data_IF_972407636752
#
_entry.id   IF_972407636752
#
_cell.length_a   1.000
_cell.length_b   1.000
_cell.length_c   1.000
_cell.angle_alpha   90.00
_cell.angle_beta   90.00
_cell.angle_gamma   90.00
#
_symmetry.space_group_name_H-M   'P 1'
#
loop_
_entity.id
_entity.type
_entity.pdbx_description
1 polymer ?
#
# COMPACT_ATOMS: atom_id res chain seq x y z
N UNK A 1 101.57 80.17 -118.83
CA UNK A 1 100.68 80.52 -117.76
C UNK A 1 99.64 80.36 -118.21
N UNK A 2 99.08 80.74 -119.19
CA UNK A 2 97.47 80.45 -118.95
C UNK A 2 96.90 78.78 -119.28
N UNK A 3 97.37 77.83 -119.40
CA UNK A 3 96.80 76.51 -119.54
C UNK A 3 96.33 76.06 -118.13
N UNK A 4 96.85 76.32 -117.01
CA UNK A 4 96.89 76.23 -115.55
C UNK A 4 95.82 76.56 -115.02
N UNK A 5 95.88 77.76 -115.16
CA UNK A 5 94.61 78.58 -114.10
C UNK A 5 93.30 78.19 -114.48
N UNK A 6 93.09 77.69 -115.79
CA UNK A 6 91.40 77.26 -116.41
C UNK A 6 91.31 75.78 -115.73
N UNK A 7 92.00 75.19 -115.66
CA UNK A 7 92.44 73.65 -114.62
C UNK A 7 91.71 73.75 -113.62
N UNK A 8 92.39 74.74 -112.45
CA UNK A 8 92.24 74.83 -111.23
C UNK A 8 90.98 75.83 -110.95
N UNK A 9 90.61 76.34 -112.02
CA UNK A 9 88.87 77.16 -111.93
C UNK A 9 87.82 75.81 -112.08
N UNK A 10 88.06 75.17 -113.45
CA UNK A 10 86.99 73.53 -113.46
C UNK A 10 87.57 72.46 -112.27
N UNK A 11 88.35 72.45 -112.16
CA UNK A 11 88.55 71.84 -110.23
C UNK A 11 87.61 72.36 -109.41
N UNK A 12 87.88 73.54 -108.84
CA UNK A 12 87.30 74.48 -107.56
C UNK A 12 85.61 74.43 -107.74
N UNK A 13 85.47 74.11 -109.40
CA UNK A 13 83.76 74.28 -109.73
C UNK A 13 82.90 72.80 -109.43
N UNK A 14 84.01 71.51 -109.69
CA UNK A 14 83.69 70.30 -109.04
C UNK A 14 83.45 70.20 -107.94
N UNK A 15 84.79 70.68 -107.31
CA UNK A 15 85.13 70.53 -105.66
C UNK A 15 83.90 71.07 -104.92
N UNK A 16 83.37 72.43 -105.71
CA UNK A 16 82.03 72.86 -104.72
C UNK A 16 80.91 72.28 -105.34
N UNK A 17 80.65 71.35 -106.39
CA UNK A 17 79.40 70.84 -106.26
C UNK A 17 79.51 69.48 -105.30
N UNK A 18 80.42 68.72 -105.33
CA UNK A 18 80.42 67.69 -104.54
C UNK A 18 80.48 68.16 -103.01
N UNK A 19 81.13 69.16 -102.90
CA UNK A 19 80.85 69.30 -100.97
C UNK A 19 79.89 69.98 -101.04
N UNK A 20 78.96 70.57 -101.68
CA UNK A 20 77.48 71.52 -101.55
C UNK A 20 76.12 70.20 -101.85
N UNK A 21 76.13 69.34 -102.34
CA UNK A 21 75.46 68.65 -102.59
C UNK A 21 75.33 67.21 -102.28
N UNK A 22 76.83 66.46 -102.77
CA UNK A 22 76.91 64.96 -102.26
C UNK A 22 77.64 64.56 -100.66
N UNK A 23 78.24 65.63 -100.17
CA UNK A 23 78.68 65.46 -98.86
C UNK A 23 77.49 65.48 -97.97
N UNK A 24 76.84 66.39 -97.75
CA UNK A 24 75.41 66.84 -97.23
C UNK A 24 74.46 65.18 -96.79
N UNK A 25 74.38 64.33 -97.68
CA UNK A 25 73.29 63.08 -97.66
C UNK A 25 73.78 62.07 -96.66
N UNK A 26 75.69 62.14 -97.57
CA UNK A 26 76.50 61.25 -96.98
C UNK A 26 76.99 61.48 -95.06
N UNK A 27 77.12 62.44 -94.71
CA UNK A 27 77.18 62.90 -93.81
C UNK A 27 76.14 62.81 -92.94
N UNK A 28 74.84 62.92 -93.01
CA UNK A 28 73.34 62.62 -92.53
C UNK A 28 72.97 61.06 -92.38
N UNK A 29 73.61 60.29 -93.49
CA UNK A 29 73.41 58.80 -93.11
C UNK A 29 74.43 58.38 -92.42
N UNK A 30 75.68 58.57 -92.31
CA UNK A 30 76.47 58.36 -90.99
C UNK A 30 76.18 58.89 -90.16
N UNK A 31 75.98 59.92 -89.36
CA UNK A 31 75.34 60.77 -88.56
C UNK A 31 74.28 59.54 -88.08
N UNK A 32 73.16 59.27 -88.78
CA UNK A 32 71.95 58.54 -88.70
C UNK A 32 72.42 57.06 -88.21
N UNK A 33 73.89 56.66 -88.81
CA UNK A 33 74.43 54.96 -88.37
C UNK A 33 74.82 55.24 -86.79
N UNK A 34 75.54 56.64 -86.61
CA UNK A 34 76.18 56.45 -85.30
C UNK A 34 75.36 56.64 -84.06
N UNK A 35 74.31 57.89 -84.60
CA UNK A 35 73.18 57.96 -83.78
C UNK A 35 72.33 56.44 -83.00
N UNK A 36 72.11 55.68 -84.17
CA UNK A 36 71.51 54.31 -84.15
C UNK A 36 72.51 53.72 -83.54
N UNK A 37 73.22 53.44 -83.61
CA UNK A 37 74.42 52.55 -82.85
C UNK A 37 74.67 53.04 -81.10
N UNK A 38 74.71 54.79 -81.01
CA UNK A 38 74.90 54.93 -79.89
C UNK A 38 73.69 54.84 -79.00
N UNK A 39 72.33 54.39 -79.54
CA UNK A 39 71.39 54.45 -79.02
C UNK A 39 70.91 53.05 -78.92
N UNK A 40 71.30 52.54 -79.53
CA UNK A 40 71.55 50.78 -79.53
C UNK A 40 72.50 50.22 -78.43
N UNK A 41 73.61 50.79 -78.17
CA UNK A 41 74.27 50.78 -77.05
C UNK A 41 74.07 51.71 -75.51
N UNK A 42 73.09 52.23 -75.95
CA UNK A 42 72.35 52.68 -74.49
C UNK A 42 71.27 52.17 -74.28
N UNK A 43 70.20 51.45 -75.04
CA UNK A 43 68.81 50.71 -74.50
C UNK A 43 69.68 49.52 -74.35
N UNK A 44 70.80 48.76 -74.97
CA UNK A 44 71.52 47.82 -74.35
C UNK A 44 72.37 47.91 -73.06
N UNK A 45 72.58 48.95 -72.55
CA UNK A 45 73.05 49.91 -71.41
C UNK A 45 71.83 49.55 -70.26
N UNK A 46 71.08 50.08 -70.60
CA UNK A 46 69.84 50.62 -69.53
C UNK A 46 69.08 49.00 -68.98
N UNK A 47 69.01 48.23 -70.30
CA UNK A 47 68.21 46.94 -70.10
C UNK A 47 69.54 45.59 -69.51
N UNK A 48 70.68 45.97 -69.58
CA UNK A 48 71.35 45.85 -68.81
C UNK A 48 71.79 45.98 -67.16
N UNK A 49 71.21 47.36 -66.74
CA UNK A 49 71.13 47.48 -65.37
C UNK A 49 69.78 47.80 -65.09
N UNK A 50 68.91 47.40 -65.66
CA UNK A 50 67.44 47.05 -65.51
C UNK A 50 67.80 45.05 -65.36
N UNK A 51 68.40 44.07 -65.60
CA UNK A 51 68.53 42.99 -65.54
C UNK A 51 68.95 42.77 -64.14
N UNK A 52 70.58 43.44 -63.87
CA UNK A 52 71.08 43.54 -62.87
C UNK A 52 70.68 44.05 -61.53
N UNK A 53 69.60 45.22 -61.73
CA UNK A 53 68.63 45.81 -60.91
C UNK A 53 67.46 44.44 -60.21
N UNK A 54 66.84 44.00 -61.45
CA UNK A 54 66.04 42.70 -61.26
C UNK A 54 66.36 41.85 -60.44
N UNK A 55 67.25 41.63 -60.65
CA UNK A 55 68.53 39.94 -60.21
C UNK A 55 68.78 40.30 -58.94
N UNK A 56 69.13 41.67 -58.04
CA UNK A 56 69.65 41.73 -56.96
C UNK A 56 68.33 41.70 -56.12
N UNK A 57 67.22 42.87 -57.01
CA UNK A 57 66.07 42.47 -56.31
C UNK A 57 65.21 40.80 -56.21
N UNK A 58 65.43 40.41 -57.10
CA UNK A 58 64.82 38.68 -56.73
C UNK A 58 65.99 38.15 -56.01
N UNK A 59 67.21 38.62 -55.83
CA UNK A 59 67.98 37.52 -54.81
C UNK A 59 67.64 38.34 -53.29
N UNK A 60 67.53 39.11 -53.44
CA UNK A 60 67.27 40.44 -52.17
C UNK A 60 65.86 39.30 -51.52
N UNK A 61 64.79 39.41 -52.70
CA UNK A 61 63.45 38.99 -52.28
C UNK A 61 63.46 37.19 -51.82
N UNK A 62 64.42 36.38 -52.62
CA UNK A 62 64.27 35.19 -52.05
C UNK A 62 65.45 34.99 -51.05
N UNK A 63 66.19 35.78 -50.50
CA UNK A 63 66.61 35.89 -49.10
C UNK A 63 65.86 36.43 -48.06
N UNK A 64 65.14 37.44 -48.14
CA UNK A 64 63.68 37.99 -47.36
C UNK A 64 62.89 36.72 -47.28
N UNK A 65 62.39 35.68 -48.54
CA UNK A 65 61.24 34.91 -48.19
C UNK A 65 62.27 33.92 -47.13
N UNK A 66 63.40 33.12 -47.59
CA UNK A 66 64.40 32.33 -47.00
C UNK A 66 63.96 32.43 -45.18
N UNK A 67 64.52 33.82 -44.77
CA UNK A 67 64.55 34.55 -43.53
C UNK A 67 63.06 34.31 -42.88
N UNK A 68 62.03 34.73 -43.67
CA UNK A 68 60.46 34.48 -43.21
C UNK A 68 60.23 33.57 -43.08
N UNK A 69 60.54 32.29 -44.11
CA UNK A 69 59.94 30.98 -43.70
C UNK A 69 60.81 30.48 -42.40
N UNK A 70 61.92 30.74 -42.44
CA UNK A 70 62.46 30.09 -41.12
C UNK A 70 61.89 30.88 -40.05
N UNK A 71 61.34 31.96 -39.53
CA UNK A 71 60.69 32.70 -38.62
C UNK A 71 59.40 31.99 -38.79
N UNK A 72 58.62 31.27 -39.62
CA UNK A 72 57.31 31.00 -39.53
C UNK A 72 57.98 29.52 -39.20
N UNK A 73 59.08 29.01 -39.35
CA UNK A 73 59.15 27.33 -38.94
C UNK A 73 59.31 27.33 -37.78
N UNK A 74 60.06 28.53 -37.23
CA UNK A 74 60.22 28.24 -35.96
C UNK A 74 59.67 29.05 -34.53
N UNK A 75 58.94 29.78 -35.01
CA UNK A 75 56.89 30.07 -34.27
C UNK A 75 56.07 29.03 -34.49
N UNK A 76 56.26 28.28 -35.88
CA UNK A 76 54.90 26.65 -35.73
C UNK A 76 55.96 25.89 -34.75
N UNK A 77 57.47 25.88 -34.49
CA UNK A 77 57.61 24.75 -33.47
C UNK A 77 57.62 25.35 -32.10
N UNK A 78 57.63 26.19 -31.78
CA UNK A 78 57.48 27.37 -30.49
C UNK A 78 55.85 26.71 -30.11
N UNK A 79 54.67 26.95 -30.74
CA UNK A 79 53.65 26.63 -31.23
C UNK A 79 52.89 25.43 -31.00
N UNK A 80 53.35 24.31 -32.09
CA UNK A 80 53.56 23.17 -31.69
C UNK A 80 53.72 22.80 -30.05
N UNK A 81 55.06 23.22 -29.64
CA UNK A 81 55.65 22.97 -28.10
C UNK A 81 54.35 22.74 -27.02
N UNK A 82 54.26 24.63 -27.43
CA UNK A 82 52.74 25.04 -26.47
C UNK A 82 51.61 24.31 -26.76
N UNK A 83 51.41 23.93 -27.75
CA UNK A 83 49.67 23.10 -27.79
C UNK A 83 50.01 21.84 -26.86
N UNK A 84 51.29 21.09 -27.36
CA UNK A 84 51.45 19.80 -26.59
C UNK A 84 51.84 20.48 -25.17
N UNK A 85 52.23 21.10 -24.61
CA UNK A 85 51.95 21.36 -23.25
C UNK A 85 51.18 21.55 -22.89
N UNK A 86 50.41 22.40 -23.23
CA UNK A 86 48.72 23.12 -23.09
C UNK A 86 48.00 21.51 -22.83
N UNK A 87 47.81 20.41 -24.36
CA UNK A 87 47.51 19.19 -23.93
C UNK A 87 48.07 18.35 -23.28
N UNK A 88 49.16 18.23 -22.85
CA UNK A 88 49.31 17.08 -21.66
C UNK A 88 49.27 18.22 -19.96
N UNK A 89 49.21 19.45 -20.20
CA UNK A 89 48.16 20.14 -18.65
C UNK A 89 46.44 19.52 -18.30
N UNK A 90 46.03 19.58 -19.60
CA UNK A 90 44.64 19.67 -19.84
C UNK A 90 44.49 18.01 -19.84
N UNK A 91 45.23 16.95 -20.15
CA UNK A 91 45.12 15.64 -19.53
C UNK A 91 45.37 15.33 -18.88
N UNK A 92 46.07 15.93 -17.67
CA UNK A 92 46.52 15.67 -16.11
C UNK A 92 45.27 16.32 -15.36
N UNK A 93 44.73 17.08 -15.89
CA UNK A 93 43.52 17.70 -15.16
C UNK A 93 42.23 16.81 -15.55
N UNK A 94 41.85 16.70 -16.50
CA UNK A 94 40.96 15.49 -16.69
C UNK A 94 41.62 13.99 -15.78
N UNK A 95 42.57 13.61 -15.72
CA UNK A 95 43.19 12.41 -15.24
C UNK A 95 42.50 12.57 -13.84
N UNK A 96 42.90 13.43 -13.38
CA UNK A 96 42.91 14.20 -11.95
C UNK A 96 41.37 13.95 -11.37
N UNK A 97 40.60 14.54 -12.26
CA UNK A 97 39.08 14.69 -12.30
C UNK A 97 38.81 13.51 -12.42
N UNK A 98 39.18 12.38 -13.23
CA UNK A 98 38.58 11.09 -13.49
C UNK A 98 39.19 10.03 -12.32
N UNK A 99 39.97 10.63 -11.45
CA UNK A 99 40.65 9.83 -10.53
C UNK A 99 39.21 10.21 -8.93
N UNK A 100 38.88 11.88 -8.89
CA UNK A 100 38.44 12.02 -8.00
C UNK A 100 37.03 11.50 -8.20
N UNK A 101 36.05 11.25 -9.03
CA UNK A 101 35.49 10.65 -9.53
C UNK A 101 34.90 9.19 -9.30
N UNK A 102 36.19 8.67 -9.48
CA UNK A 102 36.35 7.19 -9.63
C UNK A 102 36.28 7.23 -7.83
N UNK A 103 36.87 8.17 -7.32
CA UNK A 103 37.22 7.82 -5.50
C UNK A 103 35.87 7.97 -5.52
N UNK A 104 35.31 8.90 -5.61
CA UNK A 104 33.79 9.32 -4.69
C UNK A 104 32.67 7.95 -5.25
N UNK A 105 32.66 7.31 -6.41
CA UNK A 105 32.04 6.12 -6.95
C UNK A 105 32.51 4.58 -5.61
N UNK A 106 33.67 4.99 -5.75
CA UNK A 106 34.00 3.56 -4.62
C UNK A 106 33.77 4.25 -3.10
N UNK A 107 33.61 4.73 -3.20
CA UNK A 107 32.98 5.38 -1.80
C UNK A 107 31.43 5.00 -1.35
N UNK A 108 30.60 5.30 -2.31
CA UNK A 108 29.29 5.08 -2.89
C UNK A 108 28.83 3.25 -2.73
N UNK A 109 29.64 3.00 -3.63
CA UNK A 109 29.67 1.47 -3.46
C UNK A 109 30.03 0.60 -2.32
N UNK A 110 30.99 0.95 -1.74
CA UNK A 110 31.52 0.59 -0.68
C UNK A 110 29.44 0.55 0.57
N UNK A 111 29.54 2.14 0.78
CA UNK A 111 28.39 2.28 1.74
C UNK A 111 26.94 1.20 1.00
N UNK A 112 26.89 1.11 0.14
CA UNK A 112 25.72 0.54 -0.49
C UNK A 112 25.83 -1.01 -0.33
N UNK A 113 27.18 -1.34 -0.64
CA UNK A 113 27.68 -3.17 -0.30
C UNK A 113 27.50 -2.98 1.53
N UNK A 114 28.18 -2.63 2.16
CA UNK A 114 27.97 -2.01 3.31
C UNK A 114 26.77 -2.37 4.02
N UNK A 115 25.17 -1.70 3.50
CA UNK A 115 23.78 -1.40 3.95
C UNK A 115 23.20 -2.87 3.33
N UNK A 116 23.74 -3.30 2.29
CA UNK A 116 23.17 -4.99 1.36
C UNK A 116 23.97 -5.89 2.34
N UNK A 117 25.04 -6.08 3.12
CA UNK A 117 25.43 -6.92 3.97
C UNK A 117 24.85 -7.01 5.11
N UNK A 118 24.70 -5.83 5.57
CA UNK A 118 23.81 -5.40 7.35
C UNK A 118 22.56 -5.95 6.88
N UNK A 119 21.77 -5.50 5.47
CA UNK A 119 20.47 -6.81 5.71
C UNK A 119 20.40 -7.89 5.43
N UNK A 120 21.35 -8.72 4.75
CA UNK A 120 21.46 -9.85 4.43
C UNK A 120 22.04 -10.51 5.63
N UNK A 121 22.89 -9.90 6.56
CA UNK A 121 22.87 -10.57 7.91
C UNK A 121 21.91 -10.22 8.68
N UNK A 122 20.87 -9.80 8.46
CA UNK A 122 20.09 -9.24 9.48
C UNK A 122 18.49 -10.16 9.42
N UNK A 123 18.40 -10.63 7.76
CA UNK A 123 17.47 -11.47 7.43
C UNK A 123 17.82 -13.09 7.55
N UNK A 124 19.41 -13.48 7.98
CA UNK A 124 19.52 -14.51 8.13
C UNK A 124 19.42 -14.99 9.67
N UNK A 125 20.31 -13.61 10.46
CA UNK A 125 20.18 -13.70 11.83
C UNK A 125 18.83 -14.34 12.01
N UNK A 126 17.62 -13.13 11.93
CA UNK A 126 15.70 -13.65 12.02
C UNK A 126 15.57 -15.08 11.97
N UNK A 127 16.34 -15.66 10.64
CA UNK A 127 15.96 -16.78 10.10
C UNK A 127 16.42 -18.13 11.10
N UNK A 128 17.70 -17.59 11.73
CA UNK A 128 18.59 -18.64 12.32
C UNK A 128 17.72 -18.58 13.66
N UNK A 129 17.43 -17.34 14.22
CA UNK A 129 16.21 -17.11 14.94
C UNK A 129 14.99 -17.44 15.17
N UNK A 130 14.39 -17.68 14.49
CA UNK A 130 13.51 -18.50 13.90
C UNK A 130 13.43 -19.71 14.30
N UNK A 131 14.67 -20.69 13.32
CA UNK A 131 14.84 -21.90 14.00
C UNK A 131 15.05 -22.41 15.26
N UNK A 132 16.37 -21.51 16.07
CA UNK A 132 15.92 -21.57 17.46
C UNK A 132 15.19 -21.58 18.15
N UNK A 133 13.80 -20.34 18.21
CA UNK A 133 12.37 -20.20 18.64
C UNK A 133 11.76 -21.40 18.10
N UNK A 134 11.48 -22.26 16.95
CA UNK A 134 10.78 -22.99 16.65
C UNK A 134 11.05 -24.44 17.46
N UNK A 135 12.81 -24.58 17.45
CA UNK A 135 13.09 -25.46 18.58
C UNK A 135 12.91 -25.75 20.01
N UNK A 136 13.01 -24.49 20.52
CA UNK A 136 12.66 -24.11 21.49
C UNK A 136 10.98 -24.22 22.22
N UNK A 137 10.31 -24.17 21.23
CA UNK A 137 8.78 -24.09 21.37
C UNK A 137 8.01 -25.21 21.06
N UNK A 138 9.14 -26.47 20.40
CA UNK A 138 8.45 -27.58 20.30
C UNK A 138 8.87 -28.71 21.48
N UNK A 139 9.27 -28.14 22.46
CA UNK A 139 8.76 -28.41 24.42
C UNK A 139 7.86 -27.89 24.60
N UNK A 140 6.68 -28.61 25.18
CA UNK A 140 5.36 -28.37 25.91
C UNK A 140 5.59 -27.40 27.02
N UNK A 141 6.92 -27.32 27.68
CA UNK A 141 7.36 -26.93 29.24
C UNK A 141 7.55 -25.47 28.64
N UNK A 142 7.98 -25.31 27.50
CA UNK A 142 8.66 -24.10 26.93
C UNK A 142 7.54 -23.20 26.34
N UNK A 143 6.58 -24.10 25.80
CA UNK A 143 5.35 -23.45 24.85
C UNK A 143 4.36 -22.87 26.07
N UNK A 144 4.44 -23.87 26.93
CA UNK A 144 3.70 -23.28 27.80
C UNK A 144 3.65 -22.03 28.88
N UNK A 145 5.25 -22.21 29.60
CA UNK A 145 5.27 -20.98 29.61
C UNK A 145 5.51 -19.65 28.92
N UNK A 146 5.68 -19.72 28.05
CA UNK A 146 5.38 -18.59 26.87
C UNK A 146 3.84 -17.92 26.87
N UNK A 147 3.37 -18.95 26.48
CA UNK A 147 1.48 -18.46 27.26
C UNK A 147 1.42 -18.12 28.63
N UNK A 148 2.11 -18.52 29.42
CA UNK A 148 1.94 -18.01 31.06
C UNK A 148 1.56 -16.48 30.52
N UNK A 149 3.48 -16.35 30.89
CA UNK A 149 3.55 -15.14 30.57
C UNK A 149 3.09 -14.16 29.25
N UNK A 150 2.91 -14.41 28.58
CA UNK A 150 1.70 -13.53 27.78
C UNK A 150 0.52 -13.26 28.64
N UNK A 151 -0.35 -14.42 29.27
CA UNK A 151 -1.52 -14.22 29.69
C UNK A 151 -1.34 -13.33 31.30
N UNK A 152 -0.39 -13.25 31.52
CA UNK A 152 0.30 -12.49 32.36
C UNK A 152 0.55 -11.06 31.84
N UNK A 153 0.75 -10.60 31.19
CA UNK A 153 1.44 -9.45 30.31
C UNK A 153 -0.03 -8.92 29.77
N UNK A 154 -0.85 -9.51 29.65
CA UNK A 154 -2.39 -9.51 28.87
C UNK A 154 -3.35 -8.88 30.43
N UNK A 155 -3.07 -9.97 31.43
CA UNK A 155 -3.61 -9.36 32.50
C UNK A 155 -3.38 -8.17 33.53
N UNK A 156 -2.12 -7.92 33.43
CA UNK A 156 -1.19 -6.50 33.22
C UNK A 156 -1.96 -5.19 32.56
N UNK A 157 -1.88 -5.70 31.22
CA UNK A 157 -3.12 -4.27 30.72
C UNK A 157 -4.26 -4.37 30.54
N UNK A 158 -4.91 -5.10 31.14
CA UNK A 158 -6.33 -5.37 31.16
C UNK A 158 -6.95 -4.22 32.11
N UNK A 159 -8.00 -3.22 31.41
CA UNK A 159 -8.43 -2.41 32.15
C UNK A 159 -9.68 -3.13 33.08
N UNK A 160 -10.02 -2.70 34.29
CA UNK A 160 -10.76 -2.74 35.20
C UNK A 160 -11.95 -3.78 34.61
N UNK A 161 -12.30 -5.27 34.60
CA UNK A 161 -13.74 -5.72 34.26
C UNK A 161 -14.56 -4.98 33.57
N UNK A 162 -13.89 -5.36 32.13
CA UNK A 162 -14.90 -5.39 30.74
C UNK A 162 -16.19 -5.22 31.29
N UNK A 163 -17.18 -4.74 31.22
CA UNK A 163 -18.68 -4.38 31.77
C UNK A 163 -19.27 -5.20 30.26
N UNK A 164 -19.57 -6.78 30.32
CA UNK A 164 -19.30 -7.69 28.77
C UNK A 164 -21.15 -7.28 28.89
N UNK A 165 -21.32 -6.05 27.60
CA UNK A 165 -22.63 -5.92 27.47
C UNK A 165 -23.64 -7.27 26.67
N UNK A 166 -24.38 -7.70 27.33
CA UNK A 166 -25.07 -8.46 26.67
C UNK A 166 -25.41 -8.05 24.71
N UNK A 167 -25.08 -9.00 24.17
CA UNK A 167 -25.74 -8.54 22.31
C UNK A 167 -26.90 -8.61 22.21
N UNK A 168 -27.73 -9.26 23.16
CA UNK A 168 -29.22 -8.36 23.18
C UNK A 168 -29.67 -7.14 23.53
N UNK A 169 -28.80 -6.94 24.53
CA UNK A 169 -28.99 -5.24 24.68
C UNK A 169 -28.19 -3.89 23.92
N UNK A 170 -26.99 -4.61 23.22
CA UNK A 170 -26.64 -4.08 22.35
C UNK A 170 -27.18 -3.58 21.14
N UNK A 171 -28.31 -4.86 20.79
CA UNK A 171 -29.12 -4.13 19.43
C UNK A 171 -30.60 -3.40 19.97
N UNK A 172 -31.07 -3.35 21.58
CA UNK A 172 -32.07 -2.79 22.32
C UNK A 172 -31.61 -1.81 22.15
N UNK A 173 -32.92 -0.53 21.65
CA UNK A 173 -33.15 0.55 22.37
C UNK A 173 -33.11 0.95 23.76
N UNK A 174 -32.84 2.01 24.25
CA UNK A 174 -33.00 2.25 25.43
C UNK A 174 -34.28 1.69 26.62
N UNK A 175 -35.44 2.46 25.70
CA UNK A 175 -36.86 1.53 26.43
C UNK A 175 -36.50 0.23 26.69
N UNK A 176 -36.31 -0.32 25.80
CA UNK A 176 -36.53 -2.24 25.27
C UNK A 176 -35.29 -2.77 26.63
N UNK A 177 -34.23 -2.09 26.46
CA UNK A 177 -32.95 -2.20 27.72
C UNK A 177 -33.54 -1.79 28.75
N UNK A 178 -34.29 -1.38 29.54
CA UNK A 178 -35.07 -0.82 30.66
C UNK A 178 -35.95 -2.26 30.84
N UNK A 179 -37.10 -2.13 29.80
CA UNK A 179 -38.11 -3.16 29.90
C UNK A 179 -36.86 -4.58 30.41
N UNK A 180 -36.15 -5.21 29.34
CA UNK A 180 -35.33 -6.39 29.98
C UNK A 180 -34.96 -6.72 31.02
N UNK A 181 -34.35 -5.72 31.45
CA UNK A 181 -33.58 -5.22 32.82
C UNK A 181 -34.54 -6.06 34.30
N UNK A 182 -35.90 -4.83 34.08
CA UNK A 182 -36.95 -4.86 35.12
C UNK A 182 -37.26 -6.75 34.73
N UNK A 183 -37.64 -7.15 33.39
CA UNK A 183 -38.29 -8.05 33.31
C UNK A 183 -37.37 -9.76 33.48
N UNK A 184 -35.84 -9.42 33.63
CA UNK A 184 -35.15 -9.94 34.17
C UNK A 184 -35.32 -10.64 35.52
N UNK A 185 -34.98 -9.08 36.28
CA UNK A 185 -34.99 -8.94 37.95
C UNK A 185 -36.44 -10.18 38.23
N UNK A 186 -37.57 -9.22 37.93
CA UNK A 186 -38.84 -9.86 37.97
C UNK A 186 -38.72 -11.36 38.00
N UNK A 187 -38.23 -12.08 36.98
CA UNK A 187 -38.12 -13.58 36.49
C UNK A 187 -37.22 -14.13 37.58
N UNK A 188 -35.63 -13.38 37.91
CA UNK A 188 -35.19 -14.34 38.94
C UNK A 188 -35.48 -13.90 40.40
N UNK A 189 -36.75 -13.35 40.93
CA UNK A 189 -37.34 -13.45 41.89
C UNK A 189 -38.40 -15.12 42.03
N UNK A 190 -39.01 -14.82 40.46
CA UNK A 190 -40.20 -15.74 40.65
C UNK A 190 -39.32 -17.28 40.46
N UNK A 191 -38.30 -17.49 39.86
CA UNK A 191 -37.58 -18.61 39.75
C UNK A 191 -36.97 -19.18 40.97
N UNK A 192 -36.74 -18.50 41.96
CA UNK A 192 -36.19 -18.92 43.46
C UNK A 192 -37.02 -19.67 44.04
N UNK A 193 -37.81 -19.47 43.87
CA UNK A 193 -39.61 -20.49 44.45
C UNK A 193 -39.96 -21.83 43.81
N UNK A 194 -39.42 -21.43 42.25
CA UNK A 194 -39.34 -23.02 41.29
C UNK A 194 -38.81 -24.05 42.03
N UNK A 195 -38.89 -25.30 41.69
CA UNK A 195 -37.99 -26.66 41.30
C UNK A 195 -37.36 -26.55 40.10
N UNK A 196 -36.89 -27.94 39.57
CA UNK A 196 -36.28 -27.87 38.26
C UNK A 196 -36.75 -28.33 37.17
N UNK A 197 -38.50 -28.88 37.42
CA UNK A 197 -39.12 -29.54 36.73
C UNK A 197 -40.14 -28.13 36.56
N UNK A 198 -40.75 -27.20 37.12
CA UNK A 198 -41.62 -26.22 36.80
C UNK A 198 -40.51 -24.93 36.14
N UNK A 199 -39.24 -24.88 36.18
CA UNK A 199 -38.08 -24.52 35.69
C UNK A 199 -38.27 -24.67 33.88
N UNK A 200 -37.87 -25.94 34.21
CA UNK A 200 -38.34 -26.55 32.61
C UNK A 200 -39.31 -26.10 31.91
N UNK A 201 -40.50 -26.62 32.53
CA UNK A 201 -41.86 -26.63 31.97
C UNK A 201 -42.24 -24.87 31.61
N UNK A 202 -41.68 -23.72 32.60
CA UNK A 202 -41.67 -22.45 32.16
C UNK A 202 -40.82 -22.10 30.77
N UNK A 203 -39.69 -22.56 30.48
CA UNK A 203 -39.32 -22.68 29.17
C UNK A 203 -39.39 -22.98 28.44
N UNK A 204 -40.16 -24.44 27.91
CA UNK A 204 -40.45 -24.82 26.95
C UNK A 204 -42.12 -24.12 27.12
N UNK A 205 -42.36 -23.47 27.78
CA UNK A 205 -43.97 -22.91 27.89
C UNK A 205 -43.92 -21.27 27.19
N UNK A 206 -42.90 -20.69 27.51
CA UNK A 206 -41.97 -19.55 26.82
C UNK A 206 -42.09 -19.37 25.45
N UNK A 207 -40.91 -20.53 25.02
CA UNK A 207 -40.50 -20.79 23.92
C UNK A 207 -42.37 -20.56 22.77
N UNK A 208 -43.08 -21.67 23.26
CA UNK A 208 -44.53 -21.64 22.58
C UNK A 208 -44.83 -20.48 22.69
N UNK A 209 -45.12 -19.65 23.43
CA UNK A 209 -45.87 -18.65 23.30
C UNK A 209 -44.81 -17.39 22.59
N UNK A 210 -43.10 -17.63 22.29
CA UNK A 210 -42.75 -16.92 21.43
C UNK A 210 -42.67 -17.23 19.86
N UNK A 211 -43.19 -18.23 19.69
CA UNK A 211 -43.52 -19.29 18.69
C UNK A 211 -44.39 -18.42 17.96
N UNK A 212 -45.48 -18.72 18.73
CA UNK A 212 -47.06 -17.51 18.62
C UNK A 212 -47.31 -16.79 18.55
N UNK A 213 -46.30 -15.38 18.94
CA UNK A 213 -45.90 -14.31 19.10
C UNK A 213 -45.51 -14.11 17.68
N UNK A 214 -44.77 -14.89 17.04
CA UNK A 214 -43.95 -14.54 16.04
C UNK A 214 -44.53 -14.83 14.92
N UNK A 215 -45.51 -15.97 14.57
CA UNK A 215 -46.28 -16.51 14.33
C UNK A 215 -47.77 -15.07 13.69
N UNK A 216 -48.46 -14.81 14.75
CA UNK A 216 -49.70 -13.80 15.16
C UNK A 216 -49.32 -12.21 15.56
N UNK A 217 -48.24 -12.08 14.14
CA UNK A 217 -47.81 -10.24 14.34
C UNK A 217 -48.68 -9.49 14.28
N UNK A 218 -50.38 -9.89 14.14
CA UNK A 218 -51.26 -8.76 14.79
C UNK A 218 -51.19 -8.34 16.61
N UNK A 219 -51.42 -9.63 16.86
CA UNK A 219 -51.06 -9.92 18.15
C UNK A 219 -50.17 -9.15 19.00
N UNK A 220 -49.11 -9.59 18.40
CA UNK A 220 -47.48 -8.93 18.89
C UNK A 220 -47.53 -7.58 18.66
N UNK A 221 -48.13 -6.97 17.97
CA UNK A 221 -47.92 -5.44 17.48
C UNK A 221 -48.82 -4.69 18.30
N UNK A 222 -50.31 -5.30 19.18
CA UNK A 222 -50.85 -5.11 19.67
C UNK A 222 -50.37 -5.01 21.36
N UNK A 223 -49.64 -6.28 21.60
CA UNK A 223 -49.19 -6.25 23.09
C UNK A 223 -47.75 -5.38 23.08
N UNK A 224 -46.97 -5.23 21.78
CA UNK A 224 -45.93 -3.53 21.95
C UNK A 224 -46.57 -2.57 22.13
N UNK A 225 -47.49 -2.26 21.81
CA UNK A 225 -47.64 -0.88 21.59
C UNK A 225 -46.89 0.19 22.95
N UNK A 226 -46.77 1.23 22.82
CA UNK A 226 -46.44 1.98 24.29
C UNK A 226 -47.92 2.45 24.65
N UNK A 227 -47.74 2.08 25.49
CA UNK A 227 -48.92 2.90 26.55
C UNK A 227 -48.57 2.83 27.83
N UNK A 228 -49.33 4.44 28.63
CA UNK A 228 -49.05 3.86 30.15
C UNK A 228 -49.79 3.33 31.04
N UNK A 229 -51.48 2.99 30.60
CA UNK A 229 -52.14 1.65 31.07
C UNK A 229 -51.83 0.32 30.38
N UNK A 230 -51.20 -0.50 30.74
CA UNK A 230 -50.89 -1.86 30.26
C UNK A 230 -52.13 -3.17 30.40
N UNK A 231 -53.13 -2.42 31.32
CA UNK A 231 -54.64 -3.08 31.37
C UNK A 231 -55.05 -4.24 30.41
N UNK A 232 -55.22 -3.25 28.90
CA UNK A 232 -55.64 -4.08 28.05
C UNK A 232 -55.21 -4.84 27.51
N UNK A 233 -53.50 -5.41 27.43
CA UNK A 233 -52.79 -6.14 27.28
C UNK A 233 -52.76 -6.89 27.65
N UNK A 234 -52.48 -6.75 28.94
CA UNK A 234 -52.05 -7.87 30.33
C UNK A 234 -53.48 -8.37 29.73
N UNK A 235 -54.89 -8.13 29.94
CA UNK A 235 -56.36 -8.78 29.93
C UNK A 235 -56.18 -9.46 28.28
N UNK A 236 -55.55 -8.92 27.51
CA UNK A 236 -55.39 -10.32 26.25
C UNK A 236 -54.98 -10.99 26.08
N UNK A 237 -53.41 -11.09 26.95
CA UNK A 237 -53.29 -11.54 26.75
C UNK A 237 -53.32 -13.29 28.08
N UNK A 238 -53.99 -12.54 29.13
CA UNK A 238 -54.42 -13.19 29.93
C UNK A 238 -55.88 -14.33 29.39
N UNK A 239 -56.61 -13.85 28.43
CA UNK A 239 -57.46 -14.59 27.79
C UNK A 239 -57.03 -15.32 26.75
N UNK A 240 -56.02 -14.96 26.49
CA UNK A 240 -55.16 -15.61 25.02
C UNK A 240 -54.84 -17.25 25.66
N UNK A 241 -54.01 -17.16 27.09
CA UNK A 241 -53.09 -18.13 27.43
C UNK A 241 -53.38 -18.42 28.45
N UNK A 242 -54.93 -18.18 29.90
CA UNK A 242 -55.04 -18.73 30.54
C UNK A 242 -55.65 -19.97 29.86
N UNK A 243 -55.06 -21.25 30.89
CA UNK A 243 -55.68 -22.76 31.11
C UNK A 243 -54.59 -23.41 30.03
N UNK A 244 -53.90 -22.50 28.82
CA UNK A 244 -52.80 -23.17 28.34
C UNK A 244 -51.19 -23.37 28.78
N UNK A 245 -50.90 -21.93 29.49
CA UNK A 245 -50.03 -22.28 30.00
C UNK A 245 -49.80 -22.58 31.51
N UNK A 246 -48.89 -22.08 32.25
CA UNK A 246 -49.00 -22.36 34.27
C UNK A 246 -49.10 -21.08 34.59
N UNK A 247 -49.54 -21.09 35.76
CA UNK A 247 -49.71 -19.70 36.35
C UNK A 247 -48.29 -18.95 36.78
N UNK A 248 -47.25 -19.12 36.57
CA UNK A 248 -46.15 -18.75 36.93
C UNK A 248 -45.68 -18.37 35.33
N UNK A 249 -45.52 -19.04 34.19
CA UNK A 249 -45.67 -18.26 32.55
C UNK A 249 -46.66 -17.25 32.75
N UNK A 250 -47.66 -17.49 32.98
CA UNK A 250 -48.85 -16.38 32.78
C UNK A 250 -47.97 -15.14 33.83
N UNK A 251 -47.76 -15.03 35.04
CA UNK A 251 -47.08 -13.64 36.06
C UNK A 251 -45.71 -13.45 35.12
N UNK A 252 -44.87 -14.25 34.57
CA UNK A 252 -43.85 -13.89 33.42
C UNK A 252 -44.22 -13.05 32.63
N UNK A 253 -45.25 -13.30 31.72
CA UNK A 253 -46.12 -13.05 30.81
C UNK A 253 -46.29 -11.25 30.98
N UNK A 254 -47.62 -11.19 31.78
CA UNK A 254 -47.98 -9.89 32.39
C UNK A 254 -46.95 -8.87 33.17
N UNK A 255 -45.63 -9.66 33.56
CA UNK A 255 -44.65 -8.74 33.48
C UNK A 255 -44.40 -7.84 31.97
N UNK A 256 -44.00 -9.15 30.94
CA UNK A 256 -43.06 -9.06 29.85
C UNK A 256 -44.12 -7.99 29.55
N UNK A 257 -45.72 -8.15 29.25
CA UNK A 257 -46.39 -6.91 28.08
C UNK A 257 -47.12 -5.83 28.77
N UNK A 258 -46.94 -5.62 30.19
CA UNK A 258 -46.67 -4.35 30.82
C UNK A 258 -45.44 -3.34 30.38
N UNK A 259 -44.56 -4.07 30.35
CA UNK A 259 -43.05 -3.19 30.01
C UNK A 259 -43.45 -2.52 28.62
N UNK A 260 -42.47 -1.58 28.33
CA UNK A 260 -42.70 -0.65 27.40
C UNK A 260 -41.19 -1.09 26.06
N UNK A 261 -41.75 -1.64 25.10
CA UNK A 261 -41.34 -2.57 24.37
C UNK A 261 -40.76 -1.13 22.83
N UNK A 262 -39.50 -1.53 22.40
CA UNK A 262 -39.39 -0.39 21.00
C UNK A 262 -39.88 -0.89 20.07
N UNK A 263 -39.69 -2.00 19.95
CA UNK A 263 -39.71 -2.93 18.53
C UNK A 263 -40.60 -4.32 19.14
N UNK A 264 -41.49 -4.63 17.78
CA UNK A 264 -42.18 -6.13 18.11
C UNK A 264 -41.54 -7.09 18.38
N UNK A 265 -40.59 -7.12 18.15
CA UNK A 265 -39.37 -8.02 17.80
C UNK A 265 -38.62 -8.48 19.30
N UNK A 266 -38.36 -7.51 19.78
CA UNK A 266 -38.28 -6.90 21.64
C UNK A 266 -38.88 -7.39 22.18
N UNK A 267 -39.71 -7.63 22.31
CA UNK A 267 -41.22 -8.61 23.43
C UNK A 267 -40.16 -10.11 23.36
N UNK A 268 -40.76 -10.40 22.26
CA UNK A 268 -40.29 -11.74 21.93
C UNK A 268 -38.79 -12.32 22.03
N UNK A 269 -37.90 -11.45 21.66
CA UNK A 269 -36.30 -11.11 21.99
C UNK A 269 -36.45 -11.89 23.69
N UNK A 270 -37.13 -11.07 23.95
CA UNK A 270 -37.33 -10.97 26.15
C UNK A 270 -37.42 -12.53 26.62
N UNK A 271 -38.70 -12.80 25.75
CA UNK A 271 -39.13 -13.92 26.46
C UNK A 271 -38.03 -15.69 26.32
N UNK A 272 -37.52 -15.21 24.85
CA UNK A 272 -36.35 -16.46 24.56
C UNK A 272 -35.20 -15.99 24.88
N UNK A 273 -35.05 -14.82 25.58
CA UNK A 273 -33.52 -14.95 26.62
C UNK A 273 -34.46 -15.46 28.09
N UNK A 274 -35.81 -14.95 28.77
CA UNK A 274 -36.03 -15.42 30.06
C UNK A 274 -36.40 -17.61 29.87
N UNK A 275 -36.59 -17.63 28.69
CA UNK A 275 -36.79 -19.05 28.54
C UNK A 275 -35.40 -19.95 28.37
N UNK A 276 -34.10 -19.63 27.73
CA UNK A 276 -32.84 -19.47 28.20
C UNK A 276 -32.33 -19.90 29.30
N UNK A 277 -32.77 -18.56 30.24
CA UNK A 277 -32.31 -18.17 31.43
C UNK A 277 -33.05 -19.23 32.49
N UNK A 278 -34.12 -19.91 32.41
CA UNK A 278 -35.04 -20.78 32.99
C UNK A 278 -33.62 -22.01 33.04
N UNK A 279 -33.90 -22.34 31.36
CA UNK A 279 -32.95 -23.87 31.52
C UNK A 279 -31.34 -23.57 32.25
N UNK A 280 -30.88 -22.41 32.21
CA UNK A 280 -29.68 -22.52 32.77
C UNK A 280 -29.37 -22.59 34.16
N UNK A 281 -30.90 -21.42 34.97
CA UNK A 281 -30.96 -21.67 36.36
C UNK A 281 -31.24 -23.11 36.35
N UNK A 282 -32.01 -23.96 35.54
CA UNK A 282 -31.61 -25.39 35.72
C UNK A 282 -30.33 -26.20 35.91
N UNK A 283 -29.35 -26.07 34.79
CA UNK A 283 -27.82 -26.33 34.89
C UNK A 283 -27.54 -26.09 36.08
N UNK A 284 -27.45 -24.83 36.50
CA UNK A 284 -26.94 -24.16 38.11
C UNK A 284 -27.47 -25.02 38.92
N UNK A 285 -28.27 -25.05 39.40
CA UNK A 285 -29.04 -26.04 40.61
C UNK A 285 -28.44 -27.58 40.66
N UNK A 286 -28.21 -27.55 39.06
CA UNK A 286 -27.66 -29.71 38.91
C UNK A 286 -26.10 -29.57 39.28
N UNK A 287 -25.34 -28.21 39.49
CA UNK A 287 -24.14 -27.97 39.42
C UNK A 287 -23.74 -29.02 37.74
N UNK A 288 -24.65 -28.30 36.75
CA UNK A 288 -23.89 -28.75 35.24
C UNK A 288 -23.80 -27.84 34.78
N UNK A 289 -23.14 -26.55 35.35
CA UNK A 289 -22.77 -25.15 34.39
C UNK A 289 -21.56 -26.17 33.52
N UNK A 290 -20.75 -26.38 33.75
CA UNK A 290 -19.54 -26.09 33.21
C UNK A 290 -19.68 -27.19 31.93
N UNK A 291 -20.33 -28.68 32.14
CA UNK A 291 -20.84 -29.37 31.07
C UNK A 291 -21.21 -28.79 30.15
N UNK A 292 -22.57 -27.70 30.58
CA UNK A 292 -23.73 -27.32 30.11
C UNK A 292 -22.40 -26.13 28.77
N UNK A 293 -21.65 -25.52 29.63
CA UNK A 293 -20.96 -24.34 28.79
C UNK A 293 -19.52 -25.05 27.52
N UNK A 294 -19.04 -26.02 28.37
CA UNK A 294 -18.03 -27.09 27.48
C UNK A 294 -18.91 -27.68 25.88
N UNK A 295 -19.92 -28.45 26.33
CA UNK A 295 -21.03 -29.08 25.41
C UNK A 295 -21.33 -28.08 24.19
N UNK A 296 -21.80 -26.94 24.69
CA UNK A 296 -22.45 -25.54 23.56
C UNK A 296 -21.15 -24.79 23.07
N UNK A 297 -19.74 -24.82 23.69
CA UNK A 297 -18.52 -24.57 23.12
C UNK A 297 -18.39 -25.19 21.96
N UNK A 298 -18.18 -26.82 22.61
CA UNK A 298 -17.91 -28.01 21.27
C UNK A 298 -18.47 -27.79 20.17
N UNK A 299 -19.28 -27.56 19.97
CA UNK A 299 -21.19 -27.27 19.45
C UNK A 299 -20.58 -26.22 18.63
N UNK A 300 -20.28 -25.44 19.19
CA UNK A 300 -19.63 -24.11 18.26
C UNK A 300 -18.66 -24.11 17.47
N UNK A 301 -17.56 -24.94 18.24
CA UNK A 301 -16.33 -25.11 17.05
C UNK A 301 -16.45 -25.91 15.85
N UNK A 302 -17.59 -27.36 16.23
CA UNK A 302 -18.37 -27.78 15.43
C UNK A 302 -18.39 -27.45 13.68
N UNK A 303 -19.67 -25.82 14.65
CA UNK A 303 -20.06 -25.32 13.54
C UNK A 303 -19.39 -24.64 12.66
N UNK A 304 -17.85 -24.00 13.44
CA UNK A 304 -17.07 -23.12 12.63
C UNK A 304 -16.81 -23.81 11.64
N UNK A 305 -16.15 -25.11 12.03
CA UNK A 305 -15.42 -26.31 11.24
C UNK A 305 -16.60 -26.61 10.04
N UNK A 306 -17.41 -26.49 9.93
CA UNK A 306 -18.46 -27.39 9.19
C UNK A 306 -19.54 -26.06 8.76
N UNK A 307 -18.91 -25.16 7.76
CA UNK A 307 -19.82 -23.96 7.74
C UNK A 307 -21.26 -25.02 6.58
N UNK A 308 -21.30 -25.70 6.34
CA UNK A 308 -22.49 -26.21 5.56
C UNK A 308 -23.30 -26.54 6.69
N UNK A 309 -22.75 -27.26 7.49
CA UNK A 309 -24.44 -27.51 8.71
C UNK A 309 -24.89 -26.04 9.43
N UNK A 310 -23.77 -25.22 9.90
CA UNK A 310 -24.37 -24.19 10.11
C UNK A 310 -25.21 -23.19 9.26
N UNK A 311 -25.40 -22.97 7.52
CA UNK A 311 -26.07 -22.71 6.77
C UNK A 311 -27.24 -23.86 7.04
N UNK A 312 -27.49 -24.96 6.96
CA UNK A 312 -28.97 -25.46 7.19
C UNK A 312 -29.82 -25.56 7.85
N UNK A 313 -28.91 -25.69 9.61
CA UNK A 313 -29.57 -24.82 10.86
C UNK A 313 -30.02 -23.65 10.76
N UNK A 314 -29.32 -22.70 9.87
CA UNK A 314 -29.64 -21.25 10.27
C UNK A 314 -30.68 -21.13 8.77
N UNK A 315 -31.17 -21.57 7.94
CA UNK A 315 -32.07 -21.61 7.14
C UNK A 315 -33.85 -21.40 7.25
N UNK A 316 -34.08 -20.78 7.46
CA UNK A 316 -35.48 -20.05 7.84
C UNK A 316 -36.33 -20.34 7.24
N UNK A 317 -35.90 -20.74 5.51
CA UNK A 317 -36.81 -20.81 4.43
C UNK A 317 -37.47 -22.58 4.68
N UNK A 318 -36.48 -23.36 5.43
CA UNK A 318 -36.98 -24.70 5.46
C UNK A 318 -37.64 -24.76 7.21
N UNK A 319 -39.19 -25.46 7.25
CA UNK A 319 -39.91 -26.09 8.08
C UNK A 319 -38.45 -26.49 9.28
N UNK A 320 -39.11 -25.59 10.41
CA UNK A 320 -38.28 -25.92 11.60
C UNK A 320 -38.21 -27.22 11.84
N UNK A 321 -39.24 -28.43 11.62
CA UNK A 321 -38.57 -29.84 12.05
C UNK A 321 -38.03 -30.49 11.46
N UNK A 322 -37.78 -30.10 10.41
CA UNK A 322 -36.39 -30.54 9.07
C UNK A 322 -35.40 -30.18 9.68
N UNK A 323 -35.39 -29.10 10.25
CA UNK A 323 -33.90 -28.24 10.62
C UNK A 323 -33.48 -28.59 12.25
N UNK A 324 -34.54 -29.13 13.22
CA UNK A 324 -34.70 -29.46 14.64
C UNK A 324 -34.04 -31.38 14.27
N UNK A 325 -35.12 -31.97 13.61
CA UNK A 325 -34.47 -33.17 13.08
C UNK A 325 -33.13 -33.51 12.76
N UNK A 326 -32.70 -32.54 11.64
CA UNK A 326 -31.17 -32.21 11.70
C UNK A 326 -29.99 -32.06 12.51
N UNK A 327 -29.60 -31.21 13.48
CA UNK A 327 -29.67 -30.61 15.07
C UNK A 327 -29.65 -32.30 15.82
N UNK A 328 -30.97 -32.93 15.71
CA UNK A 328 -30.88 -34.35 16.53
C UNK A 328 -29.81 -35.00 16.21
N UNK A 329 -29.79 -35.70 14.62
CA UNK A 329 -29.03 -36.29 14.31
C UNK A 329 -28.07 -35.86 14.00
N UNK A 330 -27.48 -34.78 13.64
CA UNK A 330 -25.95 -34.48 14.27
C UNK A 330 -25.66 -34.70 15.74
N UNK A 331 -26.46 -34.23 16.81
CA UNK A 331 -26.10 -34.62 18.37
C UNK A 331 -25.93 -36.02 18.81
N UNK A 332 -26.82 -36.93 18.19
CA UNK A 332 -27.36 -38.48 18.57
C UNK A 332 -25.75 -38.69 17.39
N UNK A 333 -25.31 -38.56 16.68
CA UNK A 333 -24.02 -38.70 16.13
C UNK A 333 -22.99 -38.77 16.79
N UNK A 334 -22.48 -37.90 17.57
CA UNK A 334 -21.48 -37.24 18.68
C UNK A 334 -21.31 -38.55 19.40
N UNK A 335 -19.78 -38.73 19.44
CA UNK A 335 -19.57 -40.24 20.55
C UNK A 335 -19.97 -39.73 22.02
N UNK A 336 -20.29 -38.81 22.42
CA UNK A 336 -20.24 -38.48 23.68
C UNK A 336 -22.02 -37.99 24.24
N UNK A 337 -22.50 -38.50 25.26
CA UNK A 337 -23.84 -38.51 25.89
C UNK A 337 -23.97 -37.31 26.04
N UNK A 338 -25.01 -36.20 25.34
CA UNK A 338 -25.49 -34.70 25.25
C UNK A 338 -26.31 -34.68 26.08
N UNK A 339 -25.84 -33.78 27.09
CA UNK A 339 -26.72 -33.01 27.98
C UNK A 339 -27.68 -32.88 27.86
N UNK A 340 -28.98 -33.35 28.10
CA UNK A 340 -30.79 -32.74 27.97
C UNK A 340 -31.14 -31.35 28.01
N UNK A 341 -30.13 -30.54 28.64
CA UNK A 341 -30.01 -28.87 28.55
C UNK A 341 -29.63 -28.56 27.60
N UNK A 342 -28.36 -28.86 27.22
CA UNK A 342 -27.96 -28.50 25.62
C UNK A 342 -29.06 -28.66 24.98
N UNK A 343 -29.08 -30.19 24.63
CA UNK A 343 -30.13 -30.31 23.46
C UNK A 343 -31.15 -29.43 23.51
N UNK A 344 -32.08 -28.94 24.76
CA UNK A 344 -33.13 -28.40 24.27
C UNK A 344 -32.59 -26.38 24.01
N UNK A 345 -31.29 -26.43 24.90
CA UNK A 345 -31.28 -24.71 24.50
C UNK A 345 -30.95 -24.48 22.69
N UNK A 346 -30.38 -25.98 22.28
CA UNK A 346 -30.13 -25.70 20.44
C UNK A 346 -31.06 -26.05 20.21
N UNK A 347 -32.00 -26.80 20.57
CA UNK A 347 -33.62 -27.16 20.04
C UNK A 347 -34.13 -25.85 19.89
N UNK A 348 -34.41 -24.85 20.98
CA UNK A 348 -34.78 -23.75 20.96
C UNK A 348 -34.30 -22.53 20.48
N UNK A 349 -33.13 -22.96 20.04
CA UNK A 349 -32.22 -21.54 19.68
C UNK A 349 -32.70 -21.60 17.86
N UNK A 350 -32.82 -23.17 17.60
CA UNK A 350 -33.05 -23.54 15.94
C UNK A 350 -34.89 -23.30 15.83
N UNK A 351 -35.52 -23.47 16.74
CA UNK A 351 -36.82 -23.18 16.28
C UNK A 351 -36.94 -21.68 16.66
N UNK A 352 -36.55 -20.61 17.17
CA UNK A 352 -36.65 -19.24 17.52
C UNK A 352 -35.85 -18.71 16.31
N UNK A 353 -35.32 -19.31 15.58
CA UNK A 353 -34.27 -18.51 14.36
C UNK A 353 -35.30 -17.92 13.62
N UNK A 354 -35.02 -16.91 13.74
CA UNK A 354 -36.65 -15.34 12.96
C UNK A 354 -35.59 -14.30 12.17
N UNK A 355 -35.96 -14.68 10.75
CA UNK A 355 -34.83 -14.26 9.55
C UNK A 355 -34.66 -12.48 9.23
N UNK A 356 -34.22 -11.91 10.42
CA UNK A 356 -33.70 -10.60 9.94
C UNK A 356 -32.19 -11.16 9.27
N UNK A 357 -32.01 -10.39 8.49
CA UNK A 357 -30.81 -10.00 7.19
C UNK A 357 -29.63 -11.22 7.42
N UNK A 358 -29.19 -11.99 6.71
CA UNK A 358 -27.58 -12.32 6.74
C UNK A 358 -27.02 -11.44 6.43
N UNK A 359 -26.88 -9.76 7.62
CA UNK A 359 -25.40 -9.34 7.23
C UNK A 359 -24.39 -10.10 7.79
N UNK A 360 -23.41 -10.27 6.07
CA UNK A 360 -22.37 -10.64 6.22
C UNK A 360 -22.14 -11.60 7.17
N UNK A 361 -21.80 -13.01 6.92
CA UNK A 361 -20.93 -14.03 7.82
C UNK A 361 -20.04 -12.52 8.10
N UNK A 362 -19.52 -12.26 9.26
CA UNK A 362 -18.66 -11.68 10.38
C UNK A 362 -18.58 -13.17 11.40
N UNK A 363 -18.20 -13.90 11.03
CA UNK A 363 -17.00 -14.92 11.59
C UNK A 363 -18.33 -15.84 12.31
N UNK A 364 -18.60 -16.81 11.95
CA UNK A 364 -20.01 -17.63 12.67
C UNK A 364 -19.32 -18.53 14.13
N UNK A 365 -18.33 -18.10 14.67
CA UNK A 365 -17.65 -18.41 15.89
C UNK A 365 -18.17 -17.55 16.80
N UNK A 366 -18.48 -16.10 16.78
CA UNK A 366 -18.56 -15.56 17.92
C UNK A 366 -20.37 -15.49 18.14
N UNK A 367 -21.15 -15.35 17.15
CA UNK A 367 -22.85 -15.98 17.86
C UNK A 367 -23.40 -16.45 18.73
N UNK A 368 -22.31 -17.70 18.38
CA UNK A 368 -22.53 -19.38 19.72
C UNK A 368 -21.51 -19.17 21.05
N UNK A 369 -20.11 -18.78 21.02
CA UNK A 369 -19.05 -17.78 21.88
C UNK A 369 -19.54 -17.05 23.03
N UNK A 370 -21.27 -16.52 23.19
CA UNK A 370 -22.09 -15.93 23.92
C UNK A 370 -22.66 -16.69 24.96
N UNK A 371 -23.66 -17.41 24.46
CA UNK A 371 -24.34 -18.12 25.08
C UNK A 371 -23.89 -19.20 26.01
N UNK A 372 -22.77 -19.96 26.17
CA UNK A 372 -21.69 -20.15 27.10
C UNK A 372 -21.41 -19.29 28.51
N UNK A 373 -21.06 -18.16 27.55
CA UNK A 373 -20.85 -16.91 28.50
C UNK A 373 -21.59 -16.20 29.43
N UNK A 374 -23.05 -16.98 29.90
CA UNK A 374 -24.18 -16.65 30.16
C UNK A 374 -23.13 -16.18 32.05
N UNK A 375 -22.46 -16.61 31.97
CA UNK A 375 -21.46 -16.68 34.00
C UNK A 375 -20.82 -14.92 33.97
N UNK A 376 -21.27 -14.14 32.91
CA UNK A 376 -21.32 -12.41 33.35
C UNK A 376 -22.26 -12.02 33.47
N UNK A 377 -23.52 -11.97 34.44
CA UNK A 377 -24.20 -11.44 35.13
C UNK A 377 -23.50 -11.50 36.76
N UNK A 378 -23.31 -9.47 36.59
CA UNK A 378 -22.07 -8.75 37.81
C UNK A 378 -22.62 -9.36 39.34
N UNK A 379 -22.39 -10.32 39.58
CA UNK A 379 -23.13 -11.03 41.32
C UNK A 379 -21.98 -12.04 41.91
N UNK A 380 -20.78 -12.14 41.51
CA UNK A 380 -19.89 -12.48 42.37
C UNK A 380 -18.11 -12.39 42.31
N UNK A 381 -18.25 -11.33 42.51
CA UNK A 381 -16.57 -10.61 43.26
C UNK A 381 -17.31 -10.17 44.64
N UNK A 382 -17.35 -10.68 45.41
CA UNK A 382 -16.91 -10.24 47.15
C UNK A 382 -16.64 -11.51 47.71
N UNK A 383 -15.09 -11.20 47.76
CA UNK A 383 -14.69 -12.16 48.48
C UNK A 383 -14.53 -11.66 49.32
N UNK A 384 -14.93 -12.17 50.53
CA UNK A 384 -14.60 -11.55 51.58
C UNK A 384 -13.16 -11.61 52.51
N UNK A 385 -12.97 -10.48 52.79
CA UNK A 385 -11.20 -10.05 53.10
C UNK A 385 -10.67 -11.19 54.16
#
# INVERSE_FOLDING_TARGET
MSTFIGQLVGFAAIVFLVVRYVVPPVRRLMAARQEAVRQQLQDAAAAADRLTESTTAHSKAVEAAKAESKRVVDEAQADAKRITEQLAAQAGLEAERIKSQGSRQVDLLRTQLTRQLRLELGHEAVRQAGELVRNYVADPAQQSATVDRFLDDLDAMAPAAADVQYPLMTKMRSSSRVALVNLTERFTTVAKDLDNKALSALSSELVSVAQMLDREIVVTRYLTVPAEDAGPRVRLIERLLSGKVGDVTLEVLRAAVSERWSANSDLIDALEHLSRQALLEVAERENKVDEVEEQLFRFSRILDVQPRLAILLGDYAVPVEGRVGLLRKVLDSASITVNPIVAALLTQTVELLRGGRPKRPCSSSRRWRWRAAARSSPRSARQPT
#
